data_IF_023442560671
#
_entry.id   IF_023442560671
#
_cell.length_a   1.000
_cell.length_b   1.000
_cell.length_c   1.000
_cell.angle_alpha   90.00
_cell.angle_beta   90.00
_cell.angle_gamma   90.00
#
_symmetry.space_group_name_H-M   'P 1'
#
loop_
_entity.id
_entity.type
_entity.pdbx_description
1 polymer ?
#
# COMPACT_ATOMS: atom_id res chain seq x y z
N UNK A 1 -21.93 2.84 17.29
CA UNK A 1 -21.01 2.56 18.52
C UNK A 1 -20.96 1.34 17.79
N UNK A 2 -19.71 0.67 17.23
CA UNK A 2 -19.20 -0.44 17.49
C UNK A 2 -18.60 -1.13 18.23
N UNK A 3 -18.78 -2.04 19.38
CA UNK A 3 -17.99 -2.12 20.27
C UNK A 3 -16.62 -2.85 19.85
N UNK A 4 -16.15 -2.95 18.78
CA UNK A 4 -14.55 -2.83 18.26
C UNK A 4 -13.99 -1.24 19.12
N UNK A 5 -14.38 0.06 19.22
CA UNK A 5 -14.04 0.62 19.91
C UNK A 5 -12.80 0.49 21.09
N UNK A 6 -13.45 -0.90 21.71
CA UNK A 6 -13.02 -1.27 23.03
C UNK A 6 -12.14 -2.46 23.67
N UNK A 7 -11.86 -2.73 22.05
CA UNK A 7 -11.38 -4.64 21.78
C UNK A 7 -9.99 -4.59 20.93
N UNK A 8 -9.12 -5.04 21.39
CA UNK A 8 -8.03 -5.38 20.47
C UNK A 8 -8.02 -5.92 19.77
N UNK A 9 -9.75 -6.85 19.50
CA UNK A 9 -9.44 -7.65 18.17
C UNK A 9 -11.52 -7.93 17.90
N UNK A 10 -11.56 -8.19 17.33
CA UNK A 10 -13.21 -7.86 16.73
C UNK A 10 -13.95 -8.79 17.11
N UNK A 11 -13.21 -10.37 17.30
CA UNK A 11 -13.94 -11.38 18.00
C UNK A 11 -13.07 -11.61 19.25
N UNK A 12 -14.19 -11.96 20.52
CA UNK A 12 -13.89 -12.67 21.42
C UNK A 12 -13.13 -14.08 21.28
N UNK A 13 -11.98 -14.28 21.88
CA UNK A 13 -11.35 -15.66 21.71
C UNK A 13 -11.58 -16.23 22.58
N UNK A 14 -12.55 -17.49 22.76
CA UNK A 14 -12.48 -18.72 23.77
C UNK A 14 -12.09 -19.30 23.90
N UNK A 15 -11.05 -19.30 25.07
CA UNK A 15 -9.38 -20.17 25.47
C UNK A 15 -10.00 -21.06 26.89
N UNK A 16 -11.20 -21.18 26.54
CA UNK A 16 -11.63 -22.19 28.05
C UNK A 16 -10.93 -24.04 27.65
N UNK A 17 -10.73 -23.83 26.22
CA UNK A 17 -10.23 -25.35 26.05
C UNK A 17 -8.42 -25.41 26.37
N UNK A 18 -7.86 -24.34 26.77
CA UNK A 18 -6.49 -24.12 26.88
C UNK A 18 -6.53 -24.19 28.30
N UNK A 19 -4.86 -25.24 28.69
CA UNK A 19 -4.23 -24.66 29.72
C UNK A 19 -4.00 -24.33 30.70
N UNK A 20 -4.62 -24.51 32.25
CA UNK A 20 -4.99 -23.27 32.93
C UNK A 20 -3.95 -23.07 33.93
N UNK A 21 -3.41 -21.95 33.64
CA UNK A 21 -2.14 -20.71 34.89
C UNK A 21 -2.53 -21.20 35.83
N UNK A 22 -1.83 -22.29 37.13
CA UNK A 22 -2.40 -21.12 38.34
C UNK A 22 -2.18 -19.74 38.73
N UNK A 23 -3.77 -20.21 39.37
CA UNK A 23 -4.41 -18.52 39.84
C UNK A 23 -4.18 -18.28 41.13
N UNK A 24 -3.17 -18.86 42.06
CA UNK A 24 -2.85 -18.91 43.24
C UNK A 24 -1.62 -17.53 43.68
N UNK A 25 -2.26 -16.60 44.70
CA UNK A 25 -1.27 -15.73 45.20
C UNK A 25 -0.06 -15.63 45.30
N UNK A 26 0.18 -16.76 45.88
CA UNK A 26 2.02 -17.16 45.77
C UNK A 26 2.47 -17.08 44.04
N UNK A 27 1.75 -17.84 43.39
CA UNK A 27 2.45 -17.75 41.80
C UNK A 27 2.52 -16.68 40.89
N UNK A 28 1.02 -15.43 41.21
CA UNK A 28 0.98 -14.17 40.77
C UNK A 28 2.73 -13.40 41.52
N UNK A 29 2.66 -13.53 42.68
CA UNK A 29 3.15 -12.75 43.27
C UNK A 29 5.26 -13.11 43.30
N UNK A 30 4.75 -14.52 42.78
CA UNK A 30 6.53 -15.33 42.32
C UNK A 30 6.51 -14.55 40.65
N UNK A 31 5.70 -14.67 39.62
CA UNK A 31 5.81 -14.00 38.75
C UNK A 31 5.85 -12.32 38.48
N UNK A 32 5.21 -11.57 39.28
CA UNK A 32 5.47 -10.23 39.21
C UNK A 32 6.42 -9.43 39.84
N UNK A 33 7.58 -10.29 40.60
CA UNK A 33 8.61 -9.52 41.46
C UNK A 33 9.98 -10.02 41.05
N UNK A 34 11.23 -9.08 41.51
CA UNK A 34 12.34 -10.06 40.67
C UNK A 34 12.70 -9.16 39.91
N UNK A 35 11.91 -8.58 39.14
CA UNK A 35 12.19 -7.78 37.77
C UNK A 35 13.14 -6.86 38.00
N UNK A 36 14.83 -6.61 37.07
CA UNK A 36 15.19 -5.79 37.37
C UNK A 36 14.37 -4.12 36.43
N UNK A 37 14.50 -3.13 37.35
CA UNK A 37 13.65 -1.77 36.68
C UNK A 37 14.48 -1.60 35.25
N UNK A 38 13.29 -1.32 34.09
CA UNK A 38 13.26 -0.82 33.16
C UNK A 38 13.96 0.49 32.91
N UNK A 39 14.43 0.51 31.69
CA UNK A 39 14.65 2.29 31.78
C UNK A 39 14.20 2.27 31.33
N UNK A 40 12.83 3.78 30.93
CA UNK A 40 11.97 4.37 30.54
C UNK A 40 12.49 5.37 29.63
N UNK A 41 13.18 5.34 28.13
CA UNK A 41 13.88 6.47 27.93
C UNK A 41 12.70 6.67 26.69
N UNK A 42 12.63 7.89 27.12
CA UNK A 42 11.65 8.73 25.98
C UNK A 42 12.48 8.74 24.92
N UNK A 43 11.77 8.12 23.34
CA UNK A 43 12.54 8.58 22.32
C UNK A 43 12.48 10.14 21.49
N UNK A 44 13.27 10.12 20.20
CA UNK A 44 13.14 11.26 19.95
C UNK A 44 12.03 11.87 19.40
N UNK A 45 11.44 12.97 19.34
CA UNK A 45 10.32 12.90 18.22
C UNK A 45 10.25 12.40 16.88
N UNK A 46 9.34 11.64 15.98
CA UNK A 46 9.40 10.77 14.89
C UNK A 46 9.59 12.26 13.66
N UNK A 47 10.56 11.87 12.78
CA UNK A 47 10.21 13.32 11.98
C UNK A 47 9.00 13.49 11.36
N UNK A 48 7.77 12.75 11.42
CA UNK A 48 6.71 13.07 11.12
C UNK A 48 5.81 14.06 11.63
N UNK A 49 6.08 13.99 13.44
CA UNK A 49 5.38 14.97 14.47
C UNK A 49 4.94 15.91 14.03
N UNK A 50 5.38 16.89 13.53
CA UNK A 50 5.34 18.22 13.31
C UNK A 50 4.54 18.24 12.14
N UNK A 51 4.17 17.10 11.37
CA UNK A 51 3.24 17.10 10.29
C UNK A 51 2.12 16.67 10.43
N UNK A 52 2.45 15.89 11.11
CA UNK A 52 1.03 15.23 11.69
C UNK A 52 0.44 16.63 12.62
N UNK A 53 1.00 17.01 13.40
CA UNK A 53 0.49 18.23 14.13
C UNK A 53 -0.17 19.52 12.77
N UNK A 54 0.35 20.02 12.03
CA UNK A 54 -0.29 20.36 10.89
C UNK A 54 -1.59 19.87 10.35
N UNK A 55 -1.58 18.38 9.72
CA UNK A 55 -2.78 17.77 9.80
C UNK A 55 -3.69 17.81 10.44
N UNK A 56 -3.27 17.61 11.63
CA UNK A 56 -4.61 17.66 12.85
C UNK A 56 -5.21 18.94 12.94
N UNK A 57 -4.27 20.39 13.09
CA UNK A 57 -4.96 21.58 12.70
C UNK A 57 -6.00 21.52 11.55
N UNK A 58 -5.74 20.96 10.94
CA UNK A 58 -6.25 21.10 9.39
C UNK A 58 -7.81 20.85 9.32
N UNK A 59 -7.67 19.28 9.99
CA UNK A 59 -8.60 18.39 10.36
C UNK A 59 -9.39 18.83 11.48
N UNK A 60 -8.88 19.62 12.25
CA UNK A 60 -9.73 20.32 13.35
C UNK A 60 -10.76 21.71 12.73
N UNK A 61 -9.78 21.96 11.91
CA UNK A 61 -10.87 23.53 11.41
C UNK A 61 -12.21 22.84 10.51
N UNK A 62 -12.39 21.78 10.13
CA UNK A 62 -13.58 21.50 9.56
C UNK A 62 -14.92 21.13 10.37
N UNK A 63 -14.81 20.89 11.86
CA UNK A 63 -15.63 20.32 13.14
C UNK A 63 -15.37 21.07 13.60
N UNK A 64 -15.79 22.65 14.39
CA UNK A 64 -15.52 23.59 14.94
C UNK A 64 -17.04 23.10 15.85
N UNK A 65 -16.26 23.17 17.19
CA UNK A 65 -17.51 22.66 18.50
C UNK A 65 -18.07 21.17 18.53
N UNK A 66 -17.70 20.39 17.40
CA UNK A 66 -18.14 18.77 17.28
C UNK A 66 -16.78 17.76 17.76
N UNK A 67 -16.95 16.89 18.89
CA UNK A 67 -16.01 15.99 19.01
C UNK A 67 -15.86 15.02 18.19
N UNK A 68 -14.24 15.08 17.77
CA UNK A 68 -14.72 13.52 16.67
C UNK A 68 -13.38 12.83 17.43
N UNK A 69 -13.80 11.59 16.50
CA UNK A 69 -12.93 10.31 17.04
C UNK A 69 -12.78 9.45 16.21
N UNK A 70 -11.77 9.43 15.77
CA UNK A 70 -11.04 8.78 14.55
C UNK A 70 -10.22 7.09 15.43
N UNK A 71 -10.44 6.33 15.03
CA UNK A 71 -10.37 4.86 15.40
C UNK A 71 -8.80 4.12 14.50
N UNK A 72 -7.96 3.74 14.89
CA UNK A 72 -7.00 2.80 14.82
C UNK A 72 -7.65 1.83 13.84
N UNK A 73 -8.78 1.19 14.86
CA UNK A 73 -9.40 -0.09 14.01
C UNK A 73 -8.79 -1.34 15.13
N UNK A 74 -9.29 -2.50 14.94
CA UNK A 74 -8.94 -3.79 15.79
C UNK A 74 -7.78 -4.65 14.49
N UNK A 75 -7.65 -5.76 15.27
CA UNK A 75 -6.94 -6.71 14.74
C UNK A 75 -8.11 -7.55 13.91
N UNK A 76 -7.82 -8.30 12.69
CA UNK A 76 -8.80 -8.98 11.88
C UNK A 76 -8.50 -10.63 11.98
N UNK A 77 -9.52 -11.01 12.23
CA UNK A 77 -8.85 -12.40 12.48
C UNK A 77 -8.81 -13.47 11.57
N UNK A 78 -7.80 -14.18 11.40
CA UNK A 78 -7.67 -15.10 9.83
C UNK A 78 -8.22 -16.54 9.95
N UNK A 79 -8.09 -16.90 11.50
CA UNK A 79 -8.18 -18.36 11.63
C UNK A 79 -8.35 -18.78 13.45
N UNK A 80 -9.61 -18.86 13.83
CA UNK A 80 -9.54 -18.94 15.71
C UNK A 80 -8.70 -18.09 16.18
N UNK A 81 -7.72 -18.29 17.17
CA UNK A 81 -7.06 -17.72 17.28
C UNK A 81 -5.60 -16.75 16.84
N UNK A 82 -5.87 -16.79 15.55
CA UNK A 82 -4.65 -16.13 14.76
C UNK A 82 -5.12 -15.35 14.01
N UNK A 83 -4.22 -14.27 13.68
CA UNK A 83 -5.08 -13.07 13.51
C UNK A 83 -3.79 -12.55 12.43
N UNK A 84 -4.86 -11.88 10.95
CA UNK A 84 -4.10 -11.11 10.20
C UNK A 84 -2.97 -9.77 10.60
N UNK A 85 -1.58 -9.97 10.09
CA UNK A 85 -0.99 -8.97 10.35
C UNK A 85 -1.55 -7.27 11.12
N UNK A 86 -1.20 -7.19 11.79
CA UNK A 86 -2.02 -5.75 12.10
C UNK A 86 -1.70 -4.21 11.22
N UNK A 87 -2.41 -3.88 10.96
CA UNK A 87 -2.49 -2.44 10.00
C UNK A 87 -3.30 -1.48 10.61
N UNK A 88 -2.67 -0.31 11.11
CA UNK A 88 -4.04 0.93 11.40
C UNK A 88 -5.06 1.52 10.46
N UNK A 89 -5.90 2.02 10.22
CA UNK A 89 -6.73 2.29 9.68
C UNK A 89 -5.99 3.78 8.86
N UNK A 90 -6.07 3.86 8.09
CA UNK A 90 -5.16 5.09 7.24
C UNK A 90 -5.30 6.38 7.31
N UNK A 91 -6.46 6.84 7.86
CA UNK A 91 -6.72 8.11 8.31
C UNK A 91 -6.09 8.52 9.75
N UNK A 92 -6.19 7.51 11.09
CA UNK A 92 -5.57 7.46 12.08
C UNK A 92 -4.13 7.45 11.81
N UNK A 93 -3.48 6.88 10.92
CA UNK A 93 -1.92 6.79 10.80
C UNK A 93 -1.77 8.07 9.94
N UNK A 94 -2.30 8.33 9.41
CA UNK A 94 -1.83 9.73 8.61
C UNK A 94 -1.94 10.93 9.98
N UNK A 95 -3.26 11.45 10.79
CA UNK A 95 -3.36 12.45 11.48
C UNK A 95 -2.16 12.12 12.70
N UNK A 96 -1.96 10.76 13.29
CA UNK A 96 -1.02 10.60 14.12
C UNK A 96 0.53 11.19 13.84
N UNK A 97 1.06 10.24 12.76
CA UNK A 97 1.68 9.68 12.32
C UNK A 97 2.84 8.68 12.99
N UNK A 98 1.58 7.83 13.63
CA UNK A 98 1.61 6.54 13.86
C UNK A 98 1.67 5.41 13.32
N UNK A 99 2.49 5.18 12.61
CA UNK A 99 2.90 4.05 11.53
C UNK A 99 2.81 2.64 11.60
N UNK A 100 3.23 1.76 11.54
CA UNK A 100 3.40 0.14 11.37
C UNK A 100 3.65 -0.42 13.39
N UNK A 101 3.79 0.52 13.56
CA UNK A 101 4.08 0.58 15.36
C UNK A 101 2.42 0.79 16.20
N UNK A 102 1.88 1.01 15.28
CA UNK A 102 0.66 2.04 15.99
C UNK A 102 -0.23 0.32 16.74
N UNK A 103 -0.97 0.84 17.76
CA UNK A 103 -1.56 -0.16 19.14
C UNK A 103 -2.60 -0.34 18.42
N UNK A 104 -3.26 -1.77 17.52
CA UNK A 104 -4.71 -2.67 17.93
C UNK A 104 -5.79 -1.74 19.05
N UNK A 105 -6.89 -0.90 18.24
CA UNK A 105 -8.05 -0.71 19.44
C UNK A 105 -7.38 0.84 20.03
N UNK A 106 -6.64 1.38 19.68
CA UNK A 106 -6.55 2.68 19.66
C UNK A 106 -6.94 3.68 18.86
N UNK A 107 -7.30 4.78 19.91
CA UNK A 107 -8.19 6.36 19.32
C UNK A 107 -7.71 7.34 19.44
N UNK A 108 -7.73 8.32 18.36
CA UNK A 108 -7.60 9.55 18.44
C UNK A 108 -8.63 10.17 18.74
N UNK A 109 -8.76 11.38 19.55
CA UNK A 109 -9.58 12.31 19.80
C UNK A 109 -9.26 13.51 20.10
N UNK A 110 -10.25 14.41 19.33
CA UNK A 110 -10.53 16.10 18.91
C UNK A 110 -11.43 16.57 20.23
N UNK A 111 -11.14 16.92 21.13
CA UNK A 111 -11.78 17.64 22.22
C UNK A 111 -12.10 18.88 21.84
N UNK A 112 -13.51 19.55 21.81
CA UNK A 112 -13.68 20.54 20.95
C UNK A 112 -13.54 21.92 22.27
N UNK A 113 -12.83 23.22 21.70
CA UNK A 113 -12.24 24.07 22.44
C UNK A 113 -12.19 25.26 21.60
N UNK A 114 -12.17 26.61 22.65
CA UNK A 114 -12.28 27.35 21.57
C UNK A 114 -11.06 27.76 20.78
N UNK A 115 -11.43 27.92 19.32
CA UNK A 115 -10.68 28.19 18.16
C UNK A 115 -10.06 26.56 17.36
N UNK A 116 -10.93 25.46 18.47
CA UNK A 116 -10.09 24.39 17.43
C UNK A 116 -10.61 22.97 18.70
N UNK A 117 -9.52 22.24 18.79
CA UNK A 117 -9.58 21.25 19.24
C UNK A 117 -8.29 21.12 20.09
N UNK A 118 -8.39 19.98 21.09
CA UNK A 118 -7.05 19.18 22.11
C UNK A 118 -6.99 18.09 21.86
N UNK A 119 -5.85 17.40 21.21
CA UNK A 119 -6.23 16.02 20.17
C UNK A 119 -5.07 15.53 21.41
N UNK A 120 -5.92 14.28 21.73
CA UNK A 120 -5.07 13.14 22.32
C UNK A 120 -5.22 11.82 21.90
N UNK A 121 -4.24 10.82 21.70
CA UNK A 121 -3.99 9.58 21.35
C UNK A 121 -4.35 8.71 22.74
N UNK A 122 -5.51 7.99 22.78
CA UNK A 122 -6.23 7.47 23.94
C UNK A 122 -5.70 5.42 23.22
N UNK A 123 -4.72 4.91 24.17
CA UNK A 123 -4.15 3.63 23.80
C UNK A 123 -3.87 2.68 25.15
N UNK A 124 -4.12 1.51 24.73
CA UNK A 124 -3.44 0.42 26.15
C UNK A 124 -2.20 0.33 25.68
N UNK A 125 -1.56 1.17 26.56
CA UNK A 125 -0.46 0.69 26.98
C UNK A 125 0.19 -0.66 27.72
N UNK A 126 1.44 -0.32 27.68
CA UNK A 126 2.37 -1.82 28.21
C UNK A 126 1.65 -2.75 29.86
N UNK A 127 0.89 -3.62 30.23
CA UNK A 127 0.78 -3.53 31.58
C UNK A 127 1.85 -3.84 32.44
N UNK A 128 1.82 -3.58 33.60
CA UNK A 128 3.07 -3.51 34.43
C UNK A 128 3.09 -4.90 35.19
N UNK A 129 4.62 -5.29 35.52
CA UNK A 129 4.84 -6.60 35.84
C UNK A 129 4.26 -7.10 36.70
N UNK A 130 3.57 -6.36 37.81
CA UNK A 130 2.54 -6.13 38.73
C UNK A 130 1.18 -7.10 38.78
N UNK A 131 0.95 -7.23 37.15
CA UNK A 131 -0.57 -7.31 37.14
C UNK A 131 -0.19 -8.71 36.11
N UNK A 132 -1.59 -9.71 36.34
CA UNK A 132 -1.81 -10.47 35.43
C UNK A 132 -1.99 -10.20 34.26
N UNK A 133 -2.35 -9.17 34.18
CA UNK A 133 -2.30 -9.09 32.26
C UNK A 133 -0.92 -8.97 31.55
N UNK A 134 -0.01 -8.66 32.34
CA UNK A 134 1.46 -9.42 31.62
C UNK A 134 1.90 -10.56 31.20
N UNK A 135 1.31 -11.45 31.92
CA UNK A 135 1.61 -12.85 31.81
C UNK A 135 -0.09 -13.99 31.96
N UNK A 136 -0.90 -13.37 31.96
CA UNK A 136 -1.66 -14.25 31.69
C UNK A 136 -3.11 -13.64 30.46
N UNK A 137 -2.45 -12.60 30.05
CA UNK A 137 -3.42 -11.99 28.97
C UNK A 137 -2.58 -12.27 27.58
N UNK A 138 -3.03 -13.32 26.74
CA UNK A 138 -2.59 -12.78 25.46
C UNK A 138 -2.65 -12.32 24.45
N UNK A 139 -4.11 -11.38 24.57
CA UNK A 139 -4.12 -10.48 23.73
C UNK A 139 -3.11 -8.86 23.84
N UNK A 140 -2.68 -8.82 25.05
CA UNK A 140 -1.96 -7.62 25.27
C UNK A 140 -0.76 -7.64 26.21
N UNK A 141 -0.77 -8.69 27.42
CA UNK A 141 0.18 -9.46 27.63
C UNK A 141 2.26 -8.84 27.09
N UNK A 142 2.80 -8.36 27.80
CA UNK A 142 4.09 -8.23 26.96
C UNK A 142 4.67 -9.83 26.99
N UNK A 143 4.12 -10.86 27.93
CA UNK A 143 5.29 -12.37 27.64
C UNK A 143 4.92 -12.40 26.62
N UNK A 144 3.83 -12.51 25.75
CA UNK A 144 2.84 -13.12 24.90
C UNK A 144 2.95 -12.52 23.86
N UNK A 145 3.00 -10.89 23.43
CA UNK A 145 3.09 -10.25 22.52
C UNK A 145 4.45 -9.56 21.67
N UNK A 146 4.86 -9.22 23.03
CA UNK A 146 6.08 -8.67 23.02
C UNK A 146 5.93 -7.06 23.64
N UNK A 147 7.35 -6.71 23.97
CA UNK A 147 6.89 -5.34 24.67
C UNK A 147 6.31 -4.16 23.97
N UNK A 148 5.47 -3.36 24.70
CA UNK A 148 4.47 -2.18 24.16
C UNK A 148 5.08 -0.83 24.93
N UNK A 149 5.13 0.30 24.05
CA UNK A 149 5.47 2.00 24.38
C UNK A 149 4.38 1.99 25.36
N UNK A 150 4.86 2.56 26.60
CA UNK A 150 4.76 3.53 27.57
C UNK A 150 4.05 4.84 26.85
N UNK A 151 2.78 5.44 27.29
CA UNK A 151 1.63 7.11 27.19
C UNK A 151 3.13 7.74 26.99
N UNK A 152 4.03 8.14 27.79
CA UNK A 152 4.87 8.97 28.16
C UNK A 152 5.69 8.74 26.86
N UNK A 153 6.85 7.50 25.68
CA UNK A 153 7.59 6.92 24.50
C UNK A 153 6.44 7.62 23.68
N UNK A 154 4.88 7.17 23.79
CA UNK A 154 4.49 7.48 22.10
C UNK A 154 3.95 8.70 22.67
N UNK A 155 3.27 10.17 23.41
CA UNK A 155 3.56 11.16 23.30
C UNK A 155 4.96 11.94 22.96
N UNK A 156 6.09 11.45 23.12
CA UNK A 156 7.43 11.86 22.72
C UNK A 156 7.90 11.75 21.81
N UNK A 157 7.46 10.86 21.55
CA UNK A 157 7.57 9.93 19.24
C UNK A 157 6.70 11.02 18.69
N UNK A 158 5.33 11.21 18.78
CA UNK A 158 4.21 11.68 17.93
C UNK A 158 3.83 13.13 18.18
N UNK A 159 4.40 14.37 19.18
CA UNK A 159 4.49 15.60 19.47
C UNK A 159 2.85 15.50 20.03
N UNK A 160 2.21 13.98 20.55
CA UNK A 160 0.90 14.27 20.52
C UNK A 160 0.62 14.00 22.17
N UNK A 161 -0.77 14.51 22.97
CA UNK A 161 -1.25 13.84 24.23
C UNK A 161 -1.51 12.57 24.07
N UNK A 162 -1.42 11.87 25.34
CA UNK A 162 -1.67 10.54 24.97
C UNK A 162 -2.19 10.19 26.35
N UNK A 163 -2.94 9.00 26.82
CA UNK A 163 -4.18 8.74 27.80
C UNK A 163 -4.27 6.98 27.63
N UNK A 164 -4.49 6.37 29.22
CA UNK A 164 -5.01 5.27 28.81
C UNK A 164 -6.33 4.83 28.22
N UNK A 165 -6.53 3.79 27.22
CA UNK A 165 -8.10 3.49 26.70
C UNK A 165 -8.78 3.40 27.86
N UNK A 166 -8.86 3.00 28.83
CA UNK A 166 -9.41 2.82 29.96
C UNK A 166 -10.16 4.24 30.11
N UNK A 167 -9.57 5.46 30.46
CA UNK A 167 -10.15 6.97 30.46
C UNK A 167 -10.65 7.34 29.68
N UNK A 168 -10.63 5.98 28.16
CA UNK A 168 -12.04 7.11 27.01
C UNK A 168 -13.09 6.82 27.30
N UNK A 169 -14.01 7.67 27.02
CA UNK A 169 -15.63 7.48 27.32
C UNK A 169 -15.84 7.83 25.92
N UNK A 170 -16.94 6.82 25.38
CA UNK A 170 -17.35 7.50 23.78
C UNK A 170 -18.44 8.49 24.20
N UNK A 171 -19.07 9.25 23.86
CA UNK A 171 -20.16 9.87 23.67
C UNK A 171 -21.12 9.75 22.59
N UNK A 172 -22.72 9.63 22.68
CA UNK A 172 -23.50 9.56 21.82
C UNK A 172 -23.09 10.80 20.87
N UNK A 173 -22.88 11.80 21.10
CA UNK A 173 -22.50 12.72 20.32
C UNK A 173 -21.36 12.85 19.03
N UNK A 174 -20.61 11.88 19.49
CA UNK A 174 -19.19 11.36 19.30
C UNK A 174 -19.09 10.98 17.31
N UNK A 175 -18.14 12.63 16.26
CA UNK A 175 -18.39 11.94 15.48
C UNK A 175 -17.22 11.19 14.75
N UNK A 176 -17.56 10.22 14.30
CA UNK A 176 -16.57 9.01 13.63
C UNK A 176 -16.23 8.85 12.51
N UNK A 177 -15.67 7.66 11.93
CA UNK A 177 -15.35 7.50 10.80
C UNK A 177 -16.30 7.02 9.96
N UNK A 178 -17.03 6.47 10.76
CA UNK A 178 -18.54 5.82 9.93
C UNK A 178 -19.55 6.92 9.78
N UNK A 179 -19.38 8.27 10.07
CA UNK A 179 -19.84 9.32 8.91
C UNK A 179 -18.84 9.71 8.11
N UNK A 180 -19.94 9.56 7.36
CA UNK A 180 -19.40 9.89 5.49
C UNK A 180 -18.64 11.26 5.36
N UNK A 181 -19.09 12.08 6.24
CA UNK A 181 -18.38 13.63 5.98
C UNK A 181 -16.83 13.71 6.88
N UNK A 182 -16.91 12.78 7.79
CA UNK A 182 -15.51 12.80 8.71
C UNK A 182 -14.50 11.99 7.42
N UNK A 183 -15.37 10.44 6.88
CA UNK A 183 -14.71 9.82 5.87
C UNK A 183 -13.81 10.58 5.14
N UNK A 184 -15.11 11.29 4.68
CA UNK A 184 -14.47 12.33 3.52
C UNK A 184 -13.30 13.49 3.40
N UNK A 185 -13.90 14.02 4.94
CA UNK A 185 -12.37 14.97 5.10
C UNK A 185 -11.21 14.28 5.58
N UNK A 186 -11.22 13.39 5.95
CA UNK A 186 -9.63 12.56 6.48
C UNK A 186 -8.98 12.52 4.99
N UNK A 187 -9.98 12.07 3.98
CA UNK A 187 -9.74 11.34 2.61
C UNK A 187 -8.97 12.49 1.83
N UNK A 188 -9.99 13.78 1.86
CA UNK A 188 -9.45 15.04 0.96
C UNK A 188 -7.84 15.83 1.43
N UNK A 189 -7.72 15.45 2.56
CA UNK A 189 -6.89 15.73 2.71
C UNK A 189 -5.23 15.52 2.83
N UNK A 190 -5.78 13.82 2.25
CA UNK A 190 -4.34 13.26 1.84
C UNK A 190 -3.95 13.24 0.60
N UNK A 191 -4.94 14.22 -0.07
CA UNK A 191 -4.65 14.16 -2.05
C UNK A 191 -3.43 15.12 -1.86
N UNK A 192 -2.99 16.19 -1.59
CA UNK A 192 -1.81 16.51 -1.24
C UNK A 192 -0.50 16.04 -0.42
N UNK A 193 0.28 15.83 -0.89
CA UNK A 193 1.29 15.20 -0.20
C UNK A 193 2.22 16.29 0.24
N UNK A 194 2.81 16.01 1.94
CA UNK A 194 3.52 17.14 2.53
C UNK A 194 4.82 16.34 2.06
N UNK A 195 6.28 17.32 2.50
CA UNK A 195 7.14 17.06 2.00
C UNK A 195 7.86 15.86 2.63
N UNK A 196 7.16 15.17 3.87
CA UNK A 196 7.48 14.28 4.51
C UNK A 196 7.14 12.65 3.55
N UNK A 197 5.50 12.83 3.27
CA UNK A 197 4.93 12.01 2.64
C UNK A 197 5.61 11.65 0.88
N UNK A 198 5.87 12.75 0.16
CA UNK A 198 6.95 12.97 -0.85
C UNK A 198 8.15 12.25 -0.56
N UNK A 199 8.89 12.37 1.02
CA UNK A 199 10.19 11.28 0.81
C UNK A 199 9.64 9.93 1.25
N UNK A 200 8.84 9.97 1.99
CA UNK A 200 8.40 8.22 1.98
C UNK A 200 7.84 7.39 0.59
N UNK A 201 7.33 8.33 -0.06
CA UNK A 201 6.80 7.64 -1.44
C UNK A 201 7.75 7.19 -2.23
N UNK A 202 8.98 8.36 -2.23
CA UNK A 202 10.08 8.02 -2.85
C UNK A 202 10.96 6.88 -2.51
N UNK A 203 11.10 7.04 -1.43
CA UNK A 203 11.89 5.36 -0.35
C UNK A 203 11.16 4.42 -0.88
N UNK A 204 9.82 4.18 -1.35
CA UNK A 204 8.51 2.95 -1.50
C UNK A 204 9.26 2.67 -2.76
N UNK A 205 8.97 3.68 -3.69
CA UNK A 205 9.39 3.54 -4.70
C UNK A 205 10.78 2.64 -5.13
N UNK A 206 12.05 3.01 -4.23
CA UNK A 206 13.63 2.97 -4.51
C UNK A 206 13.61 1.31 -3.43
N UNK A 207 12.65 1.11 -2.91
CA UNK A 207 12.81 -0.07 -2.02
C UNK A 207 11.77 -1.08 -3.45
N UNK A 208 10.74 -0.84 -3.87
CA UNK A 208 10.33 -1.32 -4.96
C UNK A 208 11.36 -1.64 -6.14
N UNK A 209 12.41 -0.89 -6.61
CA UNK A 209 13.35 -0.67 -7.35
C UNK A 209 14.15 -1.68 -7.12
N UNK A 210 14.33 -2.39 -5.93
CA UNK A 210 15.46 -3.44 -5.28
C UNK A 210 14.75 -4.62 -5.56
N UNK A 211 13.07 -4.85 -5.11
CA UNK A 211 12.59 -5.56 -5.61
C UNK A 211 12.23 -6.70 -6.30
N UNK A 212 12.15 -5.69 -7.79
CA UNK A 212 12.08 -6.00 -8.92
C UNK A 212 13.45 -6.47 -9.58
N UNK A 213 14.27 -6.06 -9.30
CA UNK A 213 16.08 -6.32 -9.58
C UNK A 213 16.37 -7.78 -9.00
N UNK A 214 15.60 -7.98 -7.40
CA UNK A 214 15.55 -9.44 -6.69
C UNK A 214 14.89 -10.45 -8.17
N UNK A 215 13.59 -10.15 -8.24
CA UNK A 215 12.73 -10.67 -8.80
C UNK A 215 13.89 -11.32 -10.17
N UNK A 216 14.00 -10.24 -11.06
CA UNK A 216 14.58 -10.36 -12.37
C UNK A 216 16.03 -11.51 -12.41
N UNK A 217 16.92 -10.94 -10.93
CA UNK A 217 17.51 -12.16 -10.81
C UNK A 217 17.17 -13.79 -10.72
N UNK A 218 15.79 -13.66 -10.09
CA UNK A 218 15.63 -14.53 -9.59
C UNK A 218 14.22 -15.52 -10.78
N UNK A 219 14.73 -14.75 -12.20
CA UNK A 219 13.66 -15.44 -13.30
C UNK A 219 14.38 -17.07 -13.56
N UNK A 220 15.24 -17.58 -13.50
CA UNK A 220 16.15 -18.83 -13.77
C UNK A 220 14.92 -20.09 -12.90
N UNK A 221 15.26 -19.58 -11.61
CA UNK A 221 14.88 -20.20 -10.33
C UNK A 221 12.96 -20.14 -10.32
N UNK A 222 12.11 -19.42 -10.72
CA UNK A 222 11.15 -19.22 -10.87
C UNK A 222 10.49 -20.28 -12.27
N UNK A 223 11.19 -20.13 -13.71
CA UNK A 223 11.14 -21.21 -14.46
C UNK A 223 11.72 -22.32 -13.90
N UNK A 224 12.28 -22.40 -13.56
CA UNK A 224 12.57 -24.25 -13.04
C UNK A 224 11.61 -24.24 -11.96
N UNK A 225 10.92 -23.91 -11.99
CA UNK A 225 9.73 -24.36 -10.32
C UNK A 225 8.62 -24.24 -10.94
N UNK A 226 7.86 -25.73 -10.99
CA UNK A 226 6.06 -25.69 -11.31
C UNK A 226 5.26 -24.63 -10.63
N UNK A 227 5.71 -23.40 -9.95
CA UNK A 227 4.51 -22.67 -9.39
C UNK A 227 5.70 -21.33 -9.24
N UNK A 228 5.84 -21.03 -10.84
CA UNK A 228 7.33 -19.90 -10.91
C UNK A 228 6.78 -18.83 -10.59
N UNK A 229 5.15 -18.38 -10.44
CA UNK A 229 4.82 -17.26 -10.42
C UNK A 229 4.77 -17.21 -8.34
N UNK A 230 4.49 -18.13 -7.96
CA UNK A 230 5.33 -17.56 -6.13
C UNK A 230 6.47 -17.96 -5.98
N UNK A 231 6.98 -18.16 -6.82
CA UNK A 231 8.70 -17.76 -6.71
C UNK A 231 9.27 -16.45 -6.80
N UNK A 232 8.36 -15.80 -7.82
CA UNK A 232 8.83 -14.30 -8.17
C UNK A 232 7.98 -13.23 -6.88
N UNK A 233 6.59 -13.56 -6.43
CA UNK A 233 5.89 -13.44 -5.14
C UNK A 233 6.56 -13.52 -3.94
N UNK A 234 7.11 -14.25 -3.99
CA UNK A 234 7.59 -15.04 -2.68
C UNK A 234 9.60 -14.05 -2.65
N UNK A 235 10.02 -13.90 -3.47
CA UNK A 235 11.14 -13.09 -3.63
C UNK A 235 10.97 -11.82 -3.25
N UNK A 236 9.61 -11.28 -3.95
CA UNK A 236 9.23 -9.59 -4.59
C UNK A 236 9.15 -9.03 -2.29
N UNK A 237 8.13 -10.22 -1.72
CA UNK A 237 7.56 -10.00 -0.79
C UNK A 237 8.64 -10.44 0.36
N UNK A 238 9.89 -10.80 0.17
CA UNK A 238 11.48 -11.11 0.94
C UNK A 238 11.67 -9.59 1.08
N UNK A 239 11.45 -9.07 -0.26
CA UNK A 239 12.65 -7.35 -0.46
C UNK A 239 11.37 -6.45 0.42
N UNK A 240 10.25 -6.88 0.57
CA UNK A 240 9.49 -6.07 1.40
C UNK A 240 9.09 -6.42 2.48
N UNK A 241 9.42 -6.66 3.01
CA UNK A 241 9.79 -7.32 4.45
C UNK A 241 11.05 -6.71 4.83
N UNK A 242 12.13 -7.07 4.34
CA UNK A 242 13.44 -6.38 4.26
C UNK A 242 13.51 -4.78 4.75
N UNK A 243 13.18 -3.81 3.61
CA UNK A 243 13.06 -2.59 3.51
C UNK A 243 12.10 -1.98 4.25
N UNK A 244 10.85 -2.67 3.90
CA UNK A 244 9.78 -2.14 4.46
C UNK A 244 8.64 -2.77 5.99
N UNK A 245 7.66 -2.25 5.86
CA UNK A 245 6.55 -3.13 6.88
C UNK A 245 5.98 -3.72 5.63
N UNK A 246 5.51 -4.26 4.36
CA UNK A 246 5.36 -5.53 3.70
C UNK A 246 5.29 -4.78 2.17
N UNK A 247 4.07 -5.88 1.56
CA UNK A 247 3.15 -5.38 0.12
C UNK A 247 2.49 -4.31 0.58
N UNK A 248 2.38 -3.25 -0.30
CA UNK A 248 1.00 -2.59 0.11
C UNK A 248 -0.61 -3.16 -0.39
N UNK A 249 -0.40 -4.48 -1.22
CA UNK A 249 -1.37 -4.73 -1.82
C UNK A 249 -0.88 -6.17 -2.53
N UNK A 250 -1.78 -7.03 -2.43
CA UNK A 250 -1.13 -8.75 -2.97
C UNK A 250 -0.53 -8.96 -4.31
N UNK A 251 1.00 -8.67 -4.10
CA UNK A 251 2.16 -9.12 -5.74
C UNK A 251 0.87 -9.84 -6.83
N UNK A 252 0.85 -8.98 -7.92
CA UNK A 252 0.23 -10.02 -8.80
C UNK A 252 1.66 -10.64 -9.66
N UNK A 253 1.90 -11.78 -10.05
CA UNK A 253 3.06 -12.30 -10.67
C UNK A 253 2.51 -13.29 -11.53
N UNK A 254 2.51 -12.60 -12.82
CA UNK A 254 1.27 -12.88 -13.92
C UNK A 254 2.06 -13.46 -15.19
N UNK A 255 2.33 -15.07 -15.34
CA UNK A 255 3.09 -15.06 -16.28
C UNK A 255 2.15 -15.62 -17.90
N UNK A 256 2.35 -15.35 -19.29
CA UNK A 256 1.45 -15.69 -20.47
C UNK A 256 0.60 -15.21 -20.10
N UNK A 257 -1.27 -15.65 -20.93
CA UNK A 257 -2.52 -15.42 -20.72
C UNK A 257 -2.57 -15.08 -19.43
N UNK A 258 -2.27 -15.51 -18.06
CA UNK A 258 -2.42 -14.89 -16.69
C UNK A 258 -2.42 -13.32 -16.45
N UNK A 259 -1.45 -12.70 -17.66
CA UNK A 259 -1.34 -11.19 -17.28
C UNK A 259 -2.52 -10.19 -17.73
N UNK A 260 -3.49 -11.36 -18.91
CA UNK A 260 -4.40 -10.77 -19.15
C UNK A 260 -5.94 -10.80 -18.09
N UNK A 261 -5.52 -11.35 -16.45
CA UNK A 261 -6.45 -11.01 -15.70
C UNK A 261 -5.97 -9.82 -14.93
N UNK A 262 -6.41 -8.80 -14.61
CA UNK A 262 -5.72 -7.70 -14.20
C UNK A 262 -5.58 -7.76 -12.60
N UNK A 263 -6.06 -8.43 -11.89
CA UNK A 263 -5.58 -8.97 -10.45
C UNK A 263 -5.36 -10.66 -10.26
N UNK A 264 -4.72 -11.11 -10.96
CA UNK A 264 -3.95 -12.51 -10.73
C UNK A 264 -3.13 -12.40 -9.32
N UNK A 265 -3.90 -12.57 -8.49
CA UNK A 265 -2.82 -12.63 -6.65
C UNK A 265 -2.68 -14.29 -6.29
N UNK A 266 -3.59 -14.80 -7.57
CA UNK A 266 -3.23 -16.25 -6.94
C UNK A 266 -1.81 -16.97 -7.54
N UNK A 267 -1.55 -16.28 -8.48
CA UNK A 267 0.26 -16.24 -8.41
C UNK A 267 0.80 -18.33 -8.74
N UNK A 268 -0.19 -18.70 -9.27
CA UNK A 268 -0.40 -20.27 -9.31
C UNK A 268 0.36 -20.94 -10.76
N UNK A 269 0.43 -20.46 -10.96
CA UNK A 269 0.64 -20.66 -12.76
C UNK A 269 2.71 -20.76 -12.42
N UNK A 270 3.03 -21.45 -13.78
CA UNK A 270 4.51 -21.68 -13.92
C UNK A 270 5.16 -20.52 -14.99
N UNK A 271 6.51 -20.17 -14.81
CA UNK A 271 6.96 -19.25 -15.72
C UNK A 271 7.52 -19.59 -16.44
N UNK A 272 7.02 -19.57 -17.88
CA UNK A 272 7.55 -20.17 -18.91
C UNK A 272 8.78 -19.21 -19.94
N UNK A 273 9.66 -19.81 -19.92
CA UNK A 273 10.89 -19.39 -21.55
C UNK A 273 9.38 -18.59 -22.68
N UNK A 274 9.70 -17.69 -23.19
CA UNK A 274 8.87 -16.79 -24.32
C UNK A 274 7.65 -16.44 -24.03
N UNK A 275 7.29 -16.75 -22.59
CA UNK A 275 6.20 -16.13 -22.10
C UNK A 275 6.62 -14.42 -21.68
N UNK A 276 5.65 -13.14 -21.84
CA UNK A 276 5.70 -12.61 -20.76
C UNK A 276 5.22 -12.46 -19.26
N UNK A 277 6.46 -11.79 -18.12
CA UNK A 277 5.84 -11.90 -17.23
C UNK A 277 5.43 -9.86 -16.27
N UNK A 278 4.02 -10.39 -16.34
CA UNK A 278 3.52 -9.42 -16.22
C UNK A 278 3.70 -9.28 -14.25
N UNK A 279 4.82 -8.23 -13.46
CA UNK A 279 4.50 -8.36 -12.57
C UNK A 279 4.35 -7.04 -11.99
N UNK A 280 3.20 -6.27 -10.88
CA UNK A 280 2.58 -5.17 -10.38
C UNK A 280 2.81 -5.62 -8.85
N UNK A 281 3.65 -5.03 -8.50
CA UNK A 281 3.78 -4.98 -7.04
C UNK A 281 4.26 -3.75 -6.33
N UNK A 282 4.30 -3.75 -5.37
CA UNK A 282 4.55 -2.37 -4.31
C UNK A 282 4.85 -2.57 -2.97
N UNK A 283 6.45 -2.37 -2.56
CA UNK A 283 6.62 -1.75 -1.31
C UNK A 283 5.55 -1.07 -0.03
N UNK A 284 5.04 -1.51 0.95
CA UNK A 284 4.96 -0.30 2.10
C UNK A 284 5.82 -0.48 3.26
N UNK A 285 6.23 0.91 3.35
CA UNK A 285 6.97 1.25 4.20
C UNK A 285 6.44 1.32 5.58
N UNK A 286 7.05 1.04 7.23
CA UNK A 286 6.89 1.30 8.34
C UNK A 286 5.61 2.52 8.54
N UNK A 287 6.02 3.64 7.46
CA UNK A 287 4.86 4.72 7.74
C UNK A 287 3.75 4.41 6.90
N UNK A 288 3.50 3.63 6.54
CA UNK A 288 2.21 2.56 5.50
C UNK A 288 2.36 3.30 4.25
N UNK A 289 3.26 4.36 3.79
CA UNK A 289 3.17 5.21 2.18
C UNK A 289 3.73 3.76 1.53
N UNK A 290 3.09 3.60 0.19
CA UNK A 290 3.20 2.63 -0.97
C UNK A 290 3.71 2.97 -2.16
N UNK A 291 4.57 1.95 -2.87
CA UNK A 291 4.59 2.43 -4.11
C UNK A 291 3.57 1.27 -4.44
N UNK A 292 3.46 1.94 -6.16
CA UNK A 292 2.35 0.83 -6.75
C UNK A 292 3.35 0.95 -8.49
N UNK A 293 3.68 -0.18 -8.96
CA UNK A 293 4.47 -0.05 -9.79
C UNK A 293 4.33 -1.17 -10.49
N UNK A 294 3.78 -1.31 -11.64
CA UNK A 294 3.83 -2.63 -13.23
C UNK A 294 5.18 -2.31 -13.96
N UNK A 295 6.09 -3.87 -14.32
CA UNK A 295 6.48 -3.41 -15.43
C UNK A 295 6.14 -5.19 -16.18
N UNK A 296 5.54 -5.09 -17.32
CA UNK A 296 6.20 -6.49 -18.01
C UNK A 296 7.15 -6.78 -18.55
N UNK A 297 8.06 -7.96 -18.26
CA UNK A 297 9.22 -7.86 -19.03
C UNK A 297 9.39 -9.75 -19.56
N UNK A 298 10.18 -9.48 -20.66
CA UNK A 298 10.27 -11.49 -21.12
C UNK A 298 11.16 -11.76 -20.54
N UNK A 299 10.37 -13.45 -19.99
CA UNK A 299 10.95 -14.30 -19.33
C UNK A 299 12.35 -14.89 -20.11
N UNK A 300 12.73 -14.89 -21.34
CA UNK A 300 13.59 -14.92 -22.28
C UNK A 300 14.66 -14.25 -22.07
N UNK A 301 14.35 -12.71 -21.48
CA UNK A 301 15.26 -11.69 -21.84
C UNK A 301 15.34 -11.24 -23.24
N UNK A 302 14.20 -11.39 -24.34
CA UNK A 302 13.98 -10.48 -25.37
C UNK A 302 12.29 -10.86 -25.73
N UNK A 303 12.10 -9.84 -26.50
CA UNK A 303 10.81 -9.59 -26.79
C UNK A 303 10.65 -10.21 -28.05
N UNK A 304 9.64 -10.84 -28.58
CA UNK A 304 9.20 -11.31 -30.18
C UNK A 304 8.93 -9.75 -30.63
N UNK A 305 8.95 -9.79 -31.46
CA UNK A 305 7.82 -8.79 -32.73
C UNK A 305 6.59 -8.35 -31.98
N UNK A 306 5.56 -9.27 -32.13
CA UNK A 306 4.68 -8.84 -31.43
C UNK A 306 4.27 -8.42 -29.93
N UNK A 307 5.01 -9.52 -29.26
CA UNK A 307 5.35 -8.67 -27.62
C UNK A 307 5.40 -7.34 -27.71
N UNK A 308 6.99 -6.93 -28.62
CA UNK A 308 7.16 -5.67 -28.68
C UNK A 308 6.08 -4.66 -29.53
N UNK A 309 5.71 -5.29 -30.06
CA UNK A 309 4.33 -4.05 -30.86
C UNK A 309 3.32 -3.96 -29.73
N UNK A 310 3.02 -4.81 -29.08
CA UNK A 310 2.14 -4.20 -27.63
C UNK A 310 2.69 -3.60 -26.77
N UNK A 311 3.89 -4.05 -26.29
CA UNK A 311 4.87 -3.22 -25.39
C UNK A 311 4.71 -1.63 -26.21
N UNK A 312 5.28 -1.36 -26.84
CA UNK A 312 5.87 0.37 -27.44
C UNK A 312 4.36 0.97 -27.41
N UNK A 313 3.52 0.38 -28.11
CA UNK A 313 2.00 0.73 -27.41
C UNK A 313 1.35 1.48 -26.58
N UNK A 314 1.75 -0.14 -25.18
CA UNK A 314 1.15 0.91 -23.66
C UNK A 314 2.34 2.02 -23.47
N UNK A 315 3.54 1.75 -23.73
CA UNK A 315 4.35 2.56 -23.35
C UNK A 315 4.40 4.18 -23.56
N UNK A 316 3.57 3.88 -25.01
CA UNK A 316 3.70 5.45 -25.91
C UNK A 316 2.32 6.06 -25.28
N UNK A 317 1.09 5.34 -25.28
CA UNK A 317 0.07 5.38 -23.91
C UNK A 317 0.67 6.26 -22.86
N UNK A 318 1.08 5.30 -21.68
CA UNK A 318 2.10 6.16 -20.60
C UNK A 318 2.67 7.27 -20.80
N UNK A 319 3.38 7.23 -21.93
CA UNK A 319 4.12 8.79 -22.62
C UNK A 319 3.07 9.82 -22.80
N UNK A 320 2.06 9.87 -23.64
CA UNK A 320 1.21 10.53 -23.45
C UNK A 320 0.24 10.85 -22.30
N UNK A 321 -0.08 10.09 -21.64
CA UNK A 321 -0.38 10.22 -20.03
C UNK A 321 0.29 11.06 -19.39
N UNK A 322 1.50 11.05 -19.28
CA UNK A 322 2.45 11.69 -18.45
C UNK A 322 3.37 13.43 -18.82
N UNK A 323 2.87 13.55 -19.88
CA UNK A 323 3.09 14.62 -21.15
C UNK A 323 2.14 15.70 -20.94
N UNK A 324 1.17 15.13 -20.10
CA UNK A 324 -0.39 16.51 -19.97
C UNK A 324 -0.24 16.52 -19.13
N UNK A 325 0.66 16.32 -17.51
CA UNK A 325 0.81 16.09 -16.44
C UNK A 325 1.08 17.78 -15.82
N UNK A 326 0.20 18.47 -15.48
CA UNK A 326 0.76 19.86 -15.15
C UNK A 326 -0.21 20.12 -14.40
N UNK A 327 -0.06 21.08 -12.97
CA UNK A 327 -1.22 22.00 -12.79
C UNK A 327 -2.02 22.26 -13.49
N UNK A 328 -3.78 22.32 -13.41
CA UNK A 328 -4.86 23.18 -13.74
C UNK A 328 -5.42 21.90 -14.60
N UNK A 329 -4.76 21.02 -15.12
CA UNK A 329 -5.33 20.02 -15.88
C UNK A 329 -6.72 19.35 -14.57
N UNK A 330 -7.72 18.50 -15.20
CA UNK A 330 -8.51 17.92 -14.55
C UNK A 330 -8.04 16.12 -14.65
N UNK A 331 -8.08 15.29 -13.07
CA UNK A 331 -6.95 13.78 -13.15
C UNK A 331 -7.89 12.86 -14.49
N UNK A 332 -9.47 13.21 -15.17
CA UNK A 332 -9.60 12.94 -16.17
C UNK A 332 -8.76 12.86 -17.58
N UNK A 333 -8.59 13.52 -17.40
CA UNK A 333 -7.71 14.44 -19.19
C UNK A 333 -6.70 13.31 -19.18
N UNK A 334 -6.00 12.64 -17.84
CA UNK A 334 -4.66 11.67 -18.05
C UNK A 334 -5.31 10.38 -18.69
N UNK A 335 -6.50 9.71 -18.49
CA UNK A 335 -7.33 8.51 -18.87
C UNK A 335 -7.12 9.06 -20.35
N UNK A 336 -8.20 10.36 -20.50
CA UNK A 336 -8.03 10.37 -22.02
C UNK A 336 -7.18 10.58 -22.91
N UNK A 337 -5.87 10.69 -22.75
CA UNK A 337 -4.45 11.30 -23.30
C UNK A 337 -4.05 9.51 -23.65
N UNK A 338 -4.08 8.86 -22.56
CA UNK A 338 -4.08 7.43 -23.02
C UNK A 338 -4.65 6.67 -23.82
N UNK A 339 -6.12 6.40 -23.76
CA UNK A 339 -7.18 5.93 -24.54
C UNK A 339 -7.36 6.67 -26.03
N UNK A 340 -6.50 7.81 -26.72
CA UNK A 340 -6.55 8.17 -27.74
C UNK A 340 -5.68 7.76 -28.45
N UNK A 341 -4.03 7.20 -27.51
CA UNK A 341 -3.20 6.24 -28.08
C UNK A 341 -3.37 5.06 -28.21
N UNK A 342 -3.99 4.24 -27.38
CA UNK A 342 -4.79 2.87 -27.50
C UNK A 342 -5.56 2.83 -28.28
N UNK A 343 -6.81 3.60 -28.51
CA UNK A 343 -7.76 3.50 -29.37
C UNK A 343 -7.14 3.58 -31.28
N UNK A 344 -6.22 4.85 -31.45
CA UNK A 344 -5.17 4.80 -32.60
C UNK A 344 -4.67 3.32 -32.48
N UNK A 345 -3.68 3.07 -31.64
CA UNK A 345 -3.09 1.62 -32.20
C UNK A 345 -3.82 0.41 -32.78
N UNK A 346 -4.45 0.13 -31.66
CA UNK A 346 -5.82 -0.83 -31.86
C UNK A 346 -6.71 -0.95 -33.27
N UNK A 347 -6.93 0.30 -33.66
CA UNK A 347 -7.72 0.40 -35.07
C UNK A 347 -6.36 0.76 -36.09
N UNK A 348 -5.55 0.67 -36.00
CA UNK A 348 -4.15 0.77 -36.67
C UNK A 348 -3.87 -0.69 -37.35
N UNK A 349 -4.03 -1.42 -35.80
CA UNK A 349 -4.28 -2.95 -36.31
C UNK A 349 -5.23 -3.93 -36.41
N UNK A 350 -5.95 -3.12 -37.52
CA UNK A 350 -7.52 -3.88 -37.35
C UNK A 350 -8.17 -4.32 -36.63
N UNK A 351 -8.16 -4.24 -35.16
CA UNK A 351 -8.82 -4.57 -34.24
C UNK A 351 -10.28 -4.41 -33.49
N UNK A 352 -10.53 -3.01 -34.15
CA UNK A 352 -11.89 -2.29 -34.37
C UNK A 352 -12.73 -2.51 -35.36
N UNK A 353 -14.04 -2.14 -34.51
CA UNK A 353 -15.28 -1.66 -35.84
C UNK A 353 -14.59 -0.39 -36.27
N UNK A 354 -15.40 0.11 -37.48
CA UNK A 354 -15.61 1.55 -38.24
C UNK A 354 -15.85 2.17 -36.58
N UNK A 355 -15.14 3.57 -36.82
CA UNK A 355 -15.45 4.79 -35.49
C UNK A 355 -17.24 4.98 -35.99
N UNK A 356 -17.76 4.80 -34.86
CA UNK A 356 -19.24 5.47 -34.66
C UNK A 356 -18.99 6.45 -33.48
N UNK A 357 -17.87 7.05 -32.50
CA UNK A 357 -17.88 7.23 -31.35
C UNK A 357 -18.25 6.27 -30.43
N UNK A 358 -18.20 5.01 -30.59
CA UNK A 358 -17.71 3.76 -29.37
C UNK A 358 -16.47 3.91 -29.15
N UNK A 359 -16.26 3.95 -27.42
CA UNK A 359 -15.35 3.26 -27.23
C UNK A 359 -14.69 2.17 -27.70
N UNK A 360 -14.70 1.06 -28.86
CA UNK A 360 -14.25 -0.28 -28.62
C UNK A 360 -13.13 -0.70 -28.13
N UNK A 361 -12.28 0.30 -27.80
CA UNK A 361 -11.01 -0.57 -27.55
C UNK A 361 -10.79 -0.73 -25.85
N UNK A 362 -12.35 -0.73 -25.06
CA UNK A 362 -12.62 -0.92 -24.44
C UNK A 362 -12.59 -2.60 -24.09
N UNK A 363 -12.43 -3.27 -25.33
CA UNK A 363 -12.64 -4.63 -24.80
C UNK A 363 -11.36 -4.97 -24.84
N UNK A 364 -9.96 -4.62 -24.51
CA UNK A 364 -8.79 -4.94 -24.26
C UNK A 364 -7.64 -3.55 -23.32
N UNK A 365 -8.18 -2.62 -23.27
CA UNK A 365 -8.20 -1.79 -21.80
C UNK A 365 -9.57 -1.44 -21.03
N UNK A 366 -10.01 -2.10 -20.34
CA UNK A 366 -11.33 -2.04 -19.17
C UNK A 366 -10.81 -1.16 -18.37
N UNK A 367 -10.06 -0.95 -17.65
CA UNK A 367 -9.56 -0.49 -16.19
C UNK A 367 -9.28 1.06 -16.27
N UNK A 368 -8.99 1.79 -15.67
CA UNK A 368 -8.76 3.51 -15.49
C UNK A 368 -7.23 3.54 -15.48
N UNK A 369 -6.95 4.54 -16.20
CA UNK A 369 -5.19 5.02 -16.34
C UNK A 369 -4.29 5.45 -14.82
N UNK A 370 -5.19 6.29 -14.14
CA UNK A 370 -4.92 6.60 -13.00
C UNK A 370 -5.64 6.74 -11.57
N UNK A 371 -5.03 6.03 -10.61
CA UNK A 371 -5.32 6.57 -9.25
C UNK A 371 -4.68 7.54 -8.65
N UNK A 372 -5.09 8.06 -7.25
CA UNK A 372 -4.35 8.56 -6.27
C UNK A 372 -3.62 7.22 -5.50
N UNK A 373 -2.32 7.71 -5.06
CA UNK A 373 -1.73 7.27 -4.45
C UNK A 373 -0.77 7.80 -3.40
N UNK A 374 -0.89 6.57 -2.20
CA UNK A 374 0.05 7.23 -0.82
C UNK A 374 -0.30 6.28 0.34
N UNK A 375 -0.07 6.36 1.07
CA UNK A 375 -0.82 4.92 2.46
C UNK A 375 -1.86 3.84 1.46
N UNK A 376 -3.25 4.12 1.43
CA UNK A 376 -3.49 3.49 0.71
C UNK A 376 -2.85 3.45 -0.80
N UNK A 377 -3.24 1.93 -1.44
CA UNK A 377 -2.46 1.83 -2.64
C UNK A 377 -3.79 2.62 -3.83
N UNK A 378 -5.07 2.29 -3.37
CA UNK A 378 -6.01 3.12 -4.64
C UNK A 378 -6.58 4.34 -3.06
N UNK A 379 -5.61 5.48 -2.99
CA UNK A 379 -5.44 6.36 -2.50
C UNK A 379 -6.86 7.05 -2.29
N UNK A 380 -7.46 8.15 -1.33
CA UNK A 380 -8.20 9.22 -1.16
C UNK A 380 -9.73 8.68 -2.16
N UNK A 381 -10.20 7.11 -1.69
CA UNK A 381 -11.26 6.72 -2.23
C UNK A 381 -12.65 7.02 -1.60
N UNK A 382 -12.73 8.00 -0.53
CA UNK A 382 -13.76 8.78 -0.22
C UNK A 382 -13.71 10.42 -0.44
N UNK A 383 -12.59 10.51 -1.33
CA UNK A 383 -12.15 11.85 -1.98
C UNK A 383 -13.96 12.01 -2.62
N UNK A 384 -14.23 13.44 -2.81
CA UNK A 384 -15.80 13.91 -3.85
C UNK A 384 -15.25 13.29 -5.02
N UNK A 385 -16.16 13.20 -5.94
CA UNK A 385 -15.64 13.06 -7.28
C UNK A 385 -15.12 14.59 -8.08
N UNK A 386 -15.61 15.48 -7.42
CA UNK A 386 -14.99 17.26 -8.14
C UNK A 386 -13.79 17.36 -7.29
N UNK A 387 -13.56 16.44 -6.90
CA UNK A 387 -12.27 16.85 -6.17
C UNK A 387 -10.97 15.57 -6.62
N UNK A 388 -11.31 13.97 -6.90
CA UNK A 388 -10.85 13.52 -7.54
C UNK A 388 -11.05 13.28 -9.32
N UNK A 389 -11.65 12.44 -9.78
CA UNK A 389 -12.10 12.47 -10.71
C UNK A 389 -12.47 13.31 -12.02
N UNK A 390 -12.91 14.45 -11.99
CA UNK A 390 -13.30 15.42 -12.10
C UNK A 390 -12.21 16.27 -11.60
N UNK A 391 -11.81 16.45 -10.25
CA UNK A 391 -11.15 17.82 -9.93
C UNK A 391 -9.70 18.03 -10.54
N UNK A 392 -9.39 19.41 -9.95
CA UNK A 392 -8.39 20.21 -10.62
C UNK A 392 -6.93 19.12 -9.83
N UNK A 393 -5.86 19.02 -10.78
CA UNK A 393 -4.51 18.33 -10.78
C UNK A 393 -4.13 19.66 -9.97
N UNK A 394 -3.25 19.78 -9.00
CA UNK A 394 -2.63 20.66 -7.49
C UNK A 394 -1.17 19.63 -7.52
N UNK A 395 -0.04 20.71 -7.43
CA UNK A 395 1.29 20.16 -6.72
C UNK A 395 1.56 19.88 -5.83
N UNK A 396 1.63 18.57 -5.77
CA UNK A 396 1.96 17.58 -4.32
C UNK A 396 0.98 16.50 -4.82
N UNK A 397 0.08 16.51 -5.40
CA UNK A 397 -0.80 14.82 -5.76
C UNK A 397 -0.05 13.99 -6.61
N UNK A 398 -0.20 12.62 -5.76
CA UNK A 398 0.64 11.38 -6.41
C UNK A 398 -0.45 10.59 -6.59
N UNK A 399 -0.29 10.30 -7.68
CA UNK A 399 -0.99 9.40 -8.65
C UNK A 399 -0.35 8.34 -9.59
N UNK A 400 -0.67 6.95 -9.97
CA UNK A 400 -0.76 6.45 -10.91
C UNK A 400 -0.52 6.36 -12.52
N UNK A 401 0.43 5.97 -13.05
CA UNK A 401 -0.14 6.20 -14.23
C UNK A 401 0.51 4.93 -14.88
N UNK A 402 -0.86 3.90 -15.26
CA UNK A 402 -0.87 2.26 -15.90
C UNK A 402 -1.49 1.92 -16.96
N UNK A 403 -1.72 2.31 -18.20
CA UNK A 403 -2.43 2.10 -19.00
C UNK A 403 -2.29 0.46 -19.01
N UNK A 404 -2.75 -0.09 -20.16
CA UNK A 404 -2.59 -1.65 -20.17
C UNK A 404 -3.18 -2.11 -21.84
N UNK A 405 -2.66 -3.64 -22.44
CA UNK A 405 -3.49 -3.66 -23.20
C UNK A 405 -3.44 -5.34 -23.04
N UNK A 406 -4.67 -6.66 -23.26
CA UNK A 406 -5.01 -7.31 -22.50
C UNK A 406 -6.00 -7.84 -23.66
N UNK A 407 -5.26 -9.37 -24.08
CA UNK A 407 -5.59 -10.25 -25.31
C UNK A 407 -6.27 -11.22 -25.02
N UNK A 408 -7.40 -11.63 -24.39
CA UNK A 408 -7.71 -12.90 -23.74
C UNK A 408 -7.23 -14.06 -24.83
N UNK A 409 -6.88 -14.96 -24.06
CA UNK A 409 -6.42 -16.27 -25.43
C UNK A 409 -7.76 -16.94 -25.89
N UNK A 410 -8.87 -16.51 -25.53
CA UNK A 410 -9.78 -16.91 -26.48
C UNK A 410 -10.55 -16.09 -26.98
N UNK A 411 -9.72 -15.08 -27.01
CA UNK A 411 -10.66 -13.88 -27.92
C UNK A 411 -10.60 -13.88 -29.51
N UNK A 412 -11.58 -14.68 -29.99
CA UNK A 412 -11.68 -14.74 -31.51
C UNK A 412 -11.64 -13.83 -32.47
N UNK A 413 -11.86 -12.40 -31.92
CA UNK A 413 -12.02 -11.02 -32.58
C UNK A 413 -10.39 -10.59 -32.52
N UNK A 414 -9.52 -11.33 -32.16
CA UNK A 414 -7.68 -11.06 -32.23
C UNK A 414 -7.34 -12.03 -33.14
N UNK A 415 -6.38 -11.61 -33.79
CA UNK A 415 -5.43 -12.29 -34.98
C UNK A 415 -4.76 -13.58 -33.54
N UNK A 416 -4.31 -14.94 -33.99
CA UNK A 416 -3.93 -15.68 -33.06
C UNK A 416 -2.53 -14.99 -32.33
N UNK A 417 -1.74 -14.73 -32.94
CA UNK A 417 -0.53 -14.09 -32.37
C UNK A 417 -0.35 -12.86 -31.53
N UNK A 418 -1.19 -12.87 -31.12
CA UNK A 418 -1.77 -11.55 -30.42
C UNK A 418 -2.56 -12.39 -28.85
N UNK A 419 -3.19 -13.30 -28.62
CA UNK A 419 -3.41 -13.61 -27.79
C UNK A 419 -3.03 -14.06 -26.47
N UNK A 420 -3.34 -13.92 -25.50
CA UNK A 420 -2.57 -14.34 -24.18
C UNK A 420 -1.48 -13.72 -23.92
N UNK A 421 -1.57 -12.10 -24.46
CA UNK A 421 -0.70 -11.22 -24.28
C UNK A 421 -1.18 -10.10 -23.41
N UNK A 422 -0.66 -9.99 -22.08
CA UNK A 422 -1.36 -9.27 -21.56
C UNK A 422 -0.01 -7.96 -21.13
N UNK A 423 -0.09 -7.17 -21.52
CA UNK A 423 0.84 -5.80 -21.08
C UNK A 423 0.70 -4.27 -20.48
N UNK A 424 1.26 -4.25 -18.69
CA UNK A 424 0.50 -2.96 -18.59
C UNK A 424 2.36 -2.39 -18.20
N UNK A 425 2.30 -1.06 -17.90
CA UNK A 425 3.38 -0.39 -17.49
C UNK A 425 2.72 0.74 -16.41
N UNK A 426 3.78 0.74 -15.69
CA UNK A 426 2.87 1.99 -14.46
C UNK A 426 3.99 2.87 -13.59
N UNK A 427 3.84 3.86 -13.50
CA UNK A 427 4.77 4.84 -13.16
C UNK A 427 3.82 5.36 -11.86
N UNK A 428 4.53 5.70 -11.16
CA UNK A 428 4.52 6.87 -9.68
C UNK A 428 4.51 8.58 -9.56
N UNK A 429 3.84 9.13 -10.02
CA UNK A 429 3.70 10.54 -10.29
C UNK A 429 3.67 11.23 -9.68
N UNK A 430 4.74 12.10 -9.00
CA UNK A 430 4.19 13.48 -8.24
C UNK A 430 4.53 14.62 -9.66
N UNK A 431 2.84 15.61 -8.97
CA UNK A 431 2.92 16.93 -9.54
C UNK A 431 3.69 18.09 -8.98
N UNK A 432 4.91 18.86 -9.90
CA UNK A 432 5.23 19.70 -9.08
C UNK A 432 4.78 21.18 -9.98
N UNK A 433 5.02 22.21 -9.63
CA UNK A 433 4.40 23.41 -9.90
C UNK A 433 4.30 23.72 -11.50
N UNK A 434 5.54 23.10 -12.16
CA UNK A 434 5.72 23.26 -13.75
C UNK A 434 5.32 21.92 -14.37
N UNK A 435 5.07 20.76 -13.63
CA UNK A 435 4.61 19.54 -14.45
C UNK A 435 4.28 18.60 -13.73
N UNK A 436 5.26 17.70 -13.98
CA UNK A 436 5.21 15.99 -12.71
C UNK A 436 6.67 16.08 -13.07
N UNK A 437 7.36 15.20 -12.05
CA UNK A 437 8.41 13.81 -11.77
C UNK A 437 7.50 12.18 -11.35
N UNK A 438 8.34 11.82 -12.50
CA UNK A 438 8.37 10.34 -12.31
C UNK A 438 9.26 9.50 -11.04
N UNK A 439 8.61 9.26 -10.19
CA UNK A 439 9.43 9.04 -8.87
C UNK A 439 9.68 7.31 -9.15
N UNK A 440 9.64 6.69 -9.78
CA UNK A 440 9.82 5.19 -10.32
C UNK A 440 10.60 5.24 -12.10
N UNK A 441 11.07 6.23 -12.54
CA UNK A 441 12.31 6.92 -13.50
C UNK A 441 13.77 5.94 -13.30
N UNK A 442 13.97 5.67 -12.32
CA UNK A 442 14.89 4.48 -12.32
C UNK A 442 14.45 3.10 -12.58
N UNK A 443 13.32 2.16 -13.01
CA UNK A 443 12.91 1.26 -13.05
C UNK A 443 12.79 1.14 -14.60
N UNK A 444 13.52 0.50 -15.45
CA UNK A 444 13.70 0.26 -17.27
C UNK A 444 12.08 0.30 -17.24
N UNK A 445 11.81 0.76 -18.68
CA UNK A 445 10.53 1.04 -19.20
C UNK A 445 10.66 1.18 -20.72
N UNK A 446 11.73 1.22 -21.49
CA UNK A 446 11.78 1.12 -23.09
C UNK A 446 12.05 -0.20 -22.70
N UNK A 447 11.22 -0.87 -23.81
CA UNK A 447 11.65 -2.51 -24.02
C UNK A 447 13.19 -2.78 -24.21
N UNK A 448 13.59 -1.55 -25.00
CA UNK A 448 15.45 -2.17 -24.91
C UNK A 448 15.80 -1.83 -23.52
N UNK A 449 15.42 -0.98 -22.67
CA UNK A 449 16.01 -0.66 -21.69
C UNK A 449 15.67 -2.14 -20.37
N UNK A 450 14.59 -2.41 -20.45
CA UNK A 450 14.05 -3.87 -20.55
C UNK A 450 14.67 -5.03 -20.41
N UNK A 451 15.10 -5.31 -22.26
CA UNK A 451 15.89 -6.34 -22.11
C UNK A 451 17.09 -6.26 -21.35
N UNK A 452 17.53 -4.86 -21.49
CA UNK A 452 18.94 -4.69 -20.93
C UNK A 452 19.24 -5.22 -19.75
N UNK A 453 17.97 -4.76 -19.03
CA UNK A 453 17.98 -4.92 -17.35
C UNK A 453 17.72 -6.25 -16.66
N UNK A 454 16.64 -7.03 -17.61
CA UNK A 454 16.71 -8.17 -17.58
C UNK A 454 18.55 -9.17 -18.07
N UNK A 455 19.14 -8.63 -18.97
CA UNK A 455 19.96 -9.74 -19.19
C UNK A 455 21.25 -9.27 -18.31
N UNK A 456 20.81 -8.26 -17.83
CA UNK A 456 22.79 -8.01 -16.77
C UNK A 456 22.24 -8.71 -15.54
N UNK A 457 21.08 -8.83 -14.72
CA UNK A 457 20.74 -9.79 -13.59
C UNK A 457 20.82 -11.34 -13.66
N UNK A 458 20.47 -11.38 -14.53
CA UNK A 458 20.66 -13.32 -15.15
C UNK A 458 22.19 -13.16 -15.30
N UNK A 459 23.19 -12.27 -15.54
CA UNK A 459 24.61 -12.57 -16.26
C UNK A 459 24.88 -12.55 -14.52
N UNK A 460 24.79 -11.26 -14.14
CA UNK A 460 25.20 -11.46 -12.26
C UNK A 460 25.21 -12.40 -11.24
N UNK A 461 23.66 -12.97 -11.45
CA UNK A 461 23.87 -14.49 -10.55
C UNK A 461 24.65 -15.33 -11.41
N UNK A 462 24.42 -15.20 -12.64
CA UNK A 462 24.97 -16.77 -13.02
C UNK A 462 26.68 -16.48 -12.26
N UNK A 463 27.63 -15.56 -12.50
CA UNK A 463 28.64 -15.15 -12.13
C UNK A 463 28.66 -15.55 -10.67
N UNK A 464 27.83 -14.87 -9.29
CA UNK A 464 28.06 -15.20 -8.34
C UNK A 464 27.79 -16.25 -7.88
N UNK A 465 27.27 -17.19 -8.61
CA UNK A 465 26.78 -18.68 -8.68
C UNK A 465 28.52 -19.81 -8.52
N UNK A 466 28.78 -19.06 -9.52
CA UNK A 466 30.26 -19.61 -10.05
C UNK A 466 30.91 -19.35 -9.29
N UNK A 467 30.97 -18.24 -8.71
CA UNK A 467 32.36 -17.97 -7.94
C UNK A 467 32.09 -18.28 -6.12
N UNK A 468 30.55 -18.91 -6.03
CA UNK A 468 30.38 -19.79 -4.65
C UNK A 468 30.41 -21.34 -4.52
N UNK A 469 30.46 -22.11 -6.07
CA UNK A 469 31.10 -23.46 -5.92
C UNK A 469 32.26 -24.04 -6.52
#
# INVERSE_FOLDING_TARGET
>A
MTESSKTTHEVEIDNSNRSTTPQTDAFVEYLSTQWADRPDVLPQPSPVAAHAEARRRAFSAHFPGERVVVAAGAMKQRSNDTFYPYRAHSAFAHLTGWGSASEPGAVLVFEPRDGGHDATVYFRERAGRDSDEFFANPEIGEFWIGPRPSLEQVSAALGVATAPLAAFIAGDGDRTLDDPDVARVASELRLVKDAFELAEMQAAVDATAQGFDDVLAALPQASGHPRGERVVEGVFNQRARLEGNTVGYETIAASGPHACTLHWIQNDGAVREGDLLLLDAGVELDSLYTADITRTVPVSGTFTEVQRRVYDAVLEAADAARAIVRPGIRFRDVHAAAMEVIERRTREWGLLPEDDGTAYYRRYMVHGTSHHLGMDVHDCAQARRDMYMDGVVEPGMVFTIEPGLYFQPDDLTVPAEYRGIGVRIEDDIVVTEGGCVNLSAGIPRTASDVEAWVQRLRESRASAVNAAG
#
